data_IF_768604925798
#
_entry.id   IF_768604925798
#
_cell.length_a   1.000
_cell.length_b   1.000
_cell.length_c   1.000
_cell.angle_alpha   90.00
_cell.angle_beta   90.00
_cell.angle_gamma   90.00
#
_symmetry.space_group_name_H-M   'P 1'
#
loop_
_entity.id
_entity.type
_entity.pdbx_description
1 polymer ?
#
# COMPACT_ATOMS: atom_id res chain seq x y z
N UNK A 1 -42.01 25.76 15.03
CA UNK A 1 -41.14 25.06 14.52
C UNK A 1 -40.36 25.10 12.99
N UNK A 2 -40.60 25.97 12.31
CA UNK A 2 -40.26 26.77 11.17
C UNK A 2 -38.83 27.44 11.67
N UNK A 3 -38.56 28.24 12.59
CA UNK A 3 -38.17 29.36 12.65
C UNK A 3 -36.67 29.11 12.48
N UNK A 4 -36.58 27.98 13.51
CA UNK A 4 -35.49 26.74 13.40
C UNK A 4 -34.51 26.71 12.29
N UNK A 5 -35.54 26.06 11.29
CA UNK A 5 -34.80 25.87 9.76
C UNK A 5 -34.51 27.26 8.85
N UNK A 6 -35.63 28.23 9.36
CA UNK A 6 -34.84 29.11 8.62
C UNK A 6 -33.57 29.92 8.96
N UNK A 7 -33.01 29.91 10.00
CA UNK A 7 -31.44 30.53 10.57
C UNK A 7 -30.71 29.28 9.92
N UNK A 8 -31.03 28.15 10.39
CA UNK A 8 -30.18 27.17 9.92
C UNK A 8 -29.84 27.19 8.18
N UNK A 9 -30.26 27.84 6.89
CA UNK A 9 -30.56 27.71 5.81
C UNK A 9 -29.58 28.83 5.24
N UNK A 10 -30.31 29.76 6.29
CA UNK A 10 -29.48 31.58 6.01
C UNK A 10 -27.85 30.98 6.35
N UNK A 11 -27.43 30.73 7.32
CA UNK A 11 -26.11 30.38 7.71
C UNK A 11 -25.00 29.75 6.76
N UNK A 12 -25.69 28.73 6.04
CA UNK A 12 -25.12 27.64 5.49
C UNK A 12 -25.06 28.67 4.18
N UNK A 13 -25.93 29.71 3.75
CA UNK A 13 -26.48 30.22 2.24
C UNK A 13 -24.42 31.35 2.27
N UNK A 14 -24.69 31.88 3.39
CA UNK A 14 -23.59 33.18 3.69
C UNK A 14 -22.07 32.48 3.94
N UNK A 15 -22.66 31.46 4.37
CA UNK A 15 -20.35 30.61 4.44
C UNK A 15 -20.36 30.25 3.00
N UNK A 16 -21.16 29.95 2.16
CA UNK A 16 -20.98 29.85 0.64
C UNK A 16 -20.56 30.81 -0.06
N UNK A 17 -21.01 31.78 -0.07
CA UNK A 17 -20.91 33.22 -0.56
C UNK A 17 -19.37 33.58 -0.55
N UNK A 18 -19.21 33.41 1.33
CA UNK A 18 -18.03 33.94 1.71
C UNK A 18 -16.56 32.99 0.79
N UNK A 19 -17.09 32.32 1.22
CA UNK A 19 -15.86 30.74 0.21
C UNK A 19 -15.49 30.89 -0.93
N UNK A 20 -16.60 31.28 -1.92
CA UNK A 20 -16.13 31.56 -3.30
C UNK A 20 -16.05 32.85 -3.64
N UNK A 21 -15.48 34.29 -2.79
CA UNK A 21 -15.32 34.96 -3.08
C UNK A 21 -13.39 34.91 -2.57
N UNK A 22 -13.23 34.63 -1.75
CA UNK A 22 -12.06 34.30 -1.42
C UNK A 22 -10.92 33.47 -2.81
N UNK A 23 -11.49 32.77 -2.90
CA UNK A 23 -10.68 31.50 -3.89
C UNK A 23 -10.51 32.87 -4.75
N UNK A 24 -11.22 33.37 -5.59
CA UNK A 24 -10.87 34.23 -7.10
C UNK A 24 -10.13 35.02 -6.89
N UNK A 25 -9.76 35.91 -5.60
CA UNK A 25 -8.92 36.55 -5.09
C UNK A 25 -7.22 36.16 -4.90
N UNK A 26 -6.77 34.64 -4.85
CA UNK A 26 -5.43 34.64 -4.63
C UNK A 26 -5.26 33.42 -5.85
N UNK A 27 -6.27 33.51 -6.68
CA UNK A 27 -5.87 32.70 -7.81
C UNK A 27 -5.06 32.98 -9.26
N UNK A 28 -4.07 33.94 -9.43
CA UNK A 28 -3.71 34.49 -10.28
C UNK A 28 -1.97 34.99 -9.54
N UNK A 29 -1.43 34.11 -9.88
CA UNK A 29 -0.02 34.74 -9.47
C UNK A 29 0.86 33.42 -10.57
N UNK A 30 0.82 33.87 -12.28
CA UNK A 30 1.95 33.16 -13.24
C UNK A 30 3.41 33.37 -12.52
N UNK A 31 4.21 32.37 -12.68
CA UNK A 31 5.03 32.37 -12.09
C UNK A 31 6.22 32.01 -13.53
N UNK A 32 7.43 32.97 -13.72
CA UNK A 32 8.38 32.31 -14.61
C UNK A 32 8.47 31.59 -14.92
N UNK A 33 8.12 31.15 -16.37
CA UNK A 33 9.05 29.98 -17.50
C UNK A 33 10.75 30.16 -17.18
N UNK A 34 11.87 29.51 -16.89
CA UNK A 34 13.11 30.01 -16.94
C UNK A 34 13.22 28.66 -17.61
N UNK A 35 13.80 29.19 -19.08
CA UNK A 35 14.14 28.43 -20.34
C UNK A 35 15.70 28.31 -20.08
N UNK A 36 16.27 27.39 -19.44
CA UNK A 36 17.72 27.21 -19.32
C UNK A 36 17.68 25.95 -20.19
N UNK A 37 18.46 26.21 -21.59
CA UNK A 37 19.08 25.47 -22.44
C UNK A 37 20.00 24.45 -22.42
N UNK A 38 20.34 23.35 -21.66
CA UNK A 38 22.19 22.85 -21.32
C UNK A 38 22.08 21.96 -22.37
N UNK A 39 23.24 22.31 -23.39
CA UNK A 39 23.72 20.98 -24.30
C UNK A 39 24.10 19.79 -24.39
N UNK A 40 23.73 18.60 -24.89
CA UNK A 40 25.00 17.54 -24.36
C UNK A 40 25.95 17.36 -24.84
N UNK A 41 26.79 17.19 -24.02
CA UNK A 41 28.41 17.09 -24.21
C UNK A 41 28.57 15.54 -23.48
N UNK A 42 28.93 14.44 -24.59
CA UNK A 42 29.24 13.71 -24.78
C UNK A 42 30.63 12.90 -23.80
N UNK A 43 30.74 11.89 -22.92
CA UNK A 43 31.56 11.48 -22.46
C UNK A 43 31.70 9.83 -22.34
N UNK A 44 32.73 9.21 -23.16
CA UNK A 44 32.38 7.72 -23.13
C UNK A 44 33.36 7.00 -21.90
N UNK A 45 33.15 5.88 -21.45
CA UNK A 45 33.86 4.70 -21.09
C UNK A 45 33.56 4.02 -20.38
N UNK A 46 33.50 2.55 -20.81
CA UNK A 46 34.08 1.35 -19.66
C UNK A 46 33.97 1.60 -17.88
N UNK A 47 33.20 0.21 -17.68
CA UNK A 47 33.76 -1.13 -17.12
C UNK A 47 33.29 -2.11 -16.83
N UNK A 48 33.20 -3.13 -17.08
CA UNK A 48 32.55 -4.52 -16.68
C UNK A 48 32.41 -4.48 -15.41
N UNK A 49 31.85 -5.32 -14.82
CA UNK A 49 31.98 -6.06 -13.80
C UNK A 49 31.08 -7.21 -13.18
N UNK A 50 31.76 -8.62 -13.41
CA UNK A 50 31.84 -9.89 -13.48
C UNK A 50 31.32 -10.56 -12.12
N UNK A 51 30.48 -10.35 -11.99
CA UNK A 51 30.58 -10.95 -10.55
C UNK A 51 29.96 -12.25 -10.35
N UNK A 52 30.74 -13.66 -11.06
CA UNK A 52 30.56 -14.67 -10.36
C UNK A 52 30.58 -14.92 -9.04
N UNK A 53 29.59 -15.42 -8.35
CA UNK A 53 29.47 -15.89 -6.69
C UNK A 53 29.11 -17.36 -7.07
N UNK A 54 30.28 -18.09 -6.71
CA UNK A 54 30.27 -19.75 -6.49
C UNK A 54 29.33 -19.53 -4.85
N UNK A 55 28.21 -20.31 -4.96
CA UNK A 55 27.60 -21.18 -4.34
C UNK A 55 28.39 -22.15 -3.95
N UNK A 56 29.20 -22.34 -2.52
CA UNK A 56 30.07 -23.25 -1.50
C UNK A 56 29.19 -23.75 -0.92
N UNK A 57 28.50 -25.47 -1.29
CA UNK A 57 28.18 -25.72 -0.17
C UNK A 57 28.93 -26.64 0.34
N UNK A 58 29.53 -26.69 1.18
CA UNK A 58 30.03 -27.84 2.32
C UNK A 58 29.13 -28.75 2.72
N UNK A 59 28.46 -30.03 2.62
CA UNK A 59 28.06 -30.95 3.10
C UNK A 59 29.20 -31.54 4.30
N UNK A 60 29.25 -31.73 5.21
CA UNK A 60 29.54 -32.80 6.37
C UNK A 60 28.80 -33.26 6.57
N UNK A 61 28.78 -34.72 6.48
CA UNK A 61 28.50 -36.13 6.84
C UNK A 61 28.26 -36.34 8.70
N UNK A 62 27.16 -36.55 8.79
CA UNK A 62 26.86 -37.21 10.17
C UNK A 62 25.81 -38.35 9.90
N UNK A 63 26.66 -39.65 9.93
CA UNK A 63 26.13 -41.12 10.21
C UNK A 63 25.57 -41.08 11.82
N UNK A 64 24.19 -41.83 11.90
CA UNK A 64 23.78 -42.13 12.92
C UNK A 64 22.38 -42.81 12.93
N UNK A 65 22.64 -43.90 12.18
CA UNK A 65 21.67 -44.71 12.25
C UNK A 65 21.04 -44.84 13.53
N UNK A 66 19.12 -44.72 14.17
CA UNK A 66 18.61 -45.59 15.15
C UNK A 66 17.09 -45.45 14.40
N UNK A 67 16.62 -46.86 14.28
CA UNK A 67 15.88 -47.32 13.43
C UNK A 67 14.73 -47.90 14.18
N UNK A 68 13.70 -46.76 14.44
CA UNK A 68 12.39 -46.90 15.15
C UNK A 68 11.51 -47.52 14.02
N UNK A 69 11.37 -48.46 14.34
CA UNK A 69 9.82 -49.17 13.39
C UNK A 69 8.75 -48.93 14.02
N UNK A 70 8.35 -47.12 13.15
CA UNK A 70 7.01 -46.68 13.79
C UNK A 70 5.98 -47.71 12.67
N UNK A 71 4.95 -47.62 13.61
CA UNK A 71 3.63 -48.53 12.64
C UNK A 71 2.99 -47.56 11.77
N UNK A 72 2.52 -48.00 10.71
CA UNK A 72 1.85 -47.22 9.80
C UNK A 72 0.16 -46.42 10.55
N UNK A 73 0.05 -45.89 11.40
CA UNK A 73 -1.25 -45.23 12.02
C UNK A 73 -1.96 -44.65 10.49
N UNK A 74 -2.83 -45.07 9.90
CA UNK A 74 -3.53 -44.49 8.78
C UNK A 74 -3.82 -42.74 8.56
N UNK A 75 -3.78 -42.29 7.47
CA UNK A 75 -3.80 -40.83 7.89
C UNK A 75 -4.93 -40.72 7.55
N UNK A 76 -5.74 -40.16 9.11
CA UNK A 76 -6.73 -39.51 8.73
C UNK A 76 -7.16 -38.51 7.98
N UNK A 77 -8.24 -38.60 7.46
CA UNK A 77 -8.76 -38.17 6.51
C UNK A 77 -9.42 -36.73 6.62
N UNK A 78 -8.71 -35.62 7.26
CA UNK A 78 -8.83 -34.35 8.05
C UNK A 78 -9.60 -33.46 6.75
N UNK A 79 -10.85 -33.66 6.67
CA UNK A 79 -12.10 -32.80 6.10
C UNK A 79 -11.76 -31.48 5.95
N UNK A 80 -10.69 -30.69 5.11
CA UNK A 80 -10.61 -29.85 4.62
C UNK A 80 -11.52 -29.46 3.90
N UNK A 81 -12.58 -28.62 4.79
CA UNK A 81 -13.50 -27.83 4.49
C UNK A 81 -13.01 -26.79 3.04
N UNK A 82 -13.80 -26.92 2.44
CA UNK A 82 -13.23 -26.32 1.32
C UNK A 82 -13.82 -25.26 1.16
N UNK A 83 -13.44 -24.17 1.66
CA UNK A 83 -13.87 -22.73 1.98
C UNK A 83 -13.66 -21.73 0.65
N UNK A 84 -14.46 -21.80 0.31
CA UNK A 84 -14.96 -21.32 -1.14
C UNK A 84 -14.84 -20.00 -1.40
N UNK A 85 -13.07 -19.39 -1.35
CA UNK A 85 -12.63 -18.12 -1.24
C UNK A 85 -13.58 -17.63 -2.24
N UNK A 86 -14.05 -16.48 -1.41
CA UNK A 86 -14.94 -15.84 -2.25
C UNK A 86 -13.95 -14.46 -2.44
N UNK A 87 -14.67 -13.67 -3.41
CA UNK A 87 -14.11 -13.00 -4.18
C UNK A 87 -14.38 -11.38 -4.42
N UNK A 88 -14.03 -10.51 -4.76
CA UNK A 88 -14.35 -9.35 -4.48
C UNK A 88 -13.72 -8.25 -6.13
N UNK A 89 -14.69 -7.88 -6.91
CA UNK A 89 -13.91 -7.04 -7.99
C UNK A 89 -13.62 -5.64 -7.37
N UNK A 90 -11.68 -5.30 -7.63
CA UNK A 90 -11.56 -4.14 -7.22
C UNK A 90 -11.50 -2.85 -8.08
N UNK A 91 -11.55 -2.09 -8.72
CA UNK A 91 -11.58 -0.94 -9.32
C UNK A 91 -9.64 -0.61 -9.59
N UNK A 92 -9.59 -0.53 -10.58
CA UNK A 92 -8.15 0.29 -11.15
C UNK A 92 -8.07 1.25 -11.86
N UNK A 93 -6.64 1.82 -12.00
CA UNK A 93 -6.73 2.69 -12.18
C UNK A 93 -7.26 3.80 -14.08
N UNK A 94 -6.82 2.27 -14.78
CA UNK A 94 -7.65 2.26 -16.08
C UNK A 94 -8.91 1.77 -16.46
N UNK A 95 -9.73 2.32 -15.14
CA UNK A 95 -11.40 2.00 -15.16
C UNK A 95 -11.78 0.57 -15.29
N UNK A 96 -10.81 -0.85 -15.31
CA UNK A 96 -11.27 -1.81 -15.17
C UNK A 96 -11.41 -2.32 -13.61
N UNK A 97 -11.40 -3.62 -13.63
CA UNK A 97 -11.24 -4.17 -12.65
C UNK A 97 -10.05 -5.43 -12.27
N UNK A 98 -9.61 -5.97 -11.39
CA UNK A 98 -9.08 -6.91 -10.60
C UNK A 98 -9.86 -7.85 -9.59
N UNK A 99 -10.04 -9.18 -9.84
CA UNK A 99 -10.49 -9.68 -9.16
C UNK A 99 -9.30 -10.24 -7.61
N UNK A 100 -9.99 -10.00 -6.68
CA UNK A 100 -9.21 -9.76 -5.63
C UNK A 100 -10.29 -11.16 -4.49
N UNK A 101 -9.33 -11.78 -3.57
CA UNK A 101 -9.64 -12.28 -2.08
C UNK A 101 -10.95 -11.00 -1.52
N UNK A 102 -11.87 -11.62 -0.82
CA UNK A 102 -12.94 -10.90 0.10
C UNK A 102 -11.84 -10.76 1.52
N UNK A 103 -11.54 -9.80 0.92
CA UNK A 103 -10.55 -9.44 2.51
C UNK A 103 -10.87 -8.59 3.31
N UNK A 104 -12.70 -8.24 2.81
CA UNK A 104 -13.32 -7.82 3.84
C UNK A 104 -14.10 -8.50 4.75
N UNK A 105 -14.05 -10.06 4.26
CA UNK A 105 -14.42 -10.33 5.41
C UNK A 105 -13.75 -12.11 5.96
N UNK A 106 -12.16 -11.23 5.84
CA UNK A 106 -11.36 -11.51 6.54
C UNK A 106 -11.59 -11.38 7.93
N UNK A 107 -11.36 -12.46 9.25
CA UNK A 107 -11.57 -12.01 10.50
C UNK A 107 -10.31 -11.29 10.92
N UNK A 108 -9.15 -10.71 10.09
CA UNK A 108 -8.02 -9.95 10.30
C UNK A 108 -8.23 -8.59 10.28
N UNK A 109 -9.20 -8.18 9.36
CA UNK A 109 -9.57 -6.53 9.01
C UNK A 109 -10.72 -6.32 9.67
N UNK A 110 -10.14 -5.08 10.14
CA UNK A 110 -10.87 -4.34 10.92
C UNK A 110 -11.59 -3.65 10.23
N UNK A 111 -13.39 -3.24 10.70
CA UNK A 111 -14.56 -2.36 10.31
C UNK A 111 -13.75 -0.75 11.27
N UNK A 112 -13.40 0.08 10.51
CA UNK A 112 -14.06 1.20 11.77
C UNK A 112 -15.33 1.56 12.01
N UNK A 113 -15.44 1.55 13.53
CA UNK A 113 -16.40 1.82 13.97
C UNK A 113 -17.27 2.83 13.38
N UNK A 114 -16.63 4.25 13.44
CA UNK A 114 -17.64 5.29 13.27
C UNK A 114 -17.57 6.05 12.01
N UNK A 115 -16.69 4.94 10.57
CA UNK A 115 -16.62 5.26 9.71
C UNK A 115 -16.94 4.13 8.62
N UNK A 116 -18.12 3.97 8.07
CA UNK A 116 -18.20 2.79 7.33
C UNK A 116 -17.49 2.97 6.36
N UNK A 117 -17.09 1.95 5.47
CA UNK A 117 -16.40 1.89 4.30
C UNK A 117 -15.20 1.89 4.20
N UNK A 118 -14.43 1.94 5.96
CA UNK A 118 -12.93 2.47 5.83
C UNK A 118 -12.46 0.73 6.35
N UNK A 119 -11.69 0.00 6.26
CA UNK A 119 -11.30 -1.00 6.15
C UNK A 119 -9.38 -1.07 6.55
N UNK A 120 -9.33 -1.70 7.93
CA UNK A 120 -8.14 -1.33 8.51
C UNK A 120 -7.43 -3.18 7.89
N UNK A 121 -6.77 -3.61 7.18
CA UNK A 121 -6.18 -4.92 6.99
C UNK A 121 -5.08 -5.16 7.54
N UNK A 122 -4.26 -4.15 7.74
CA UNK A 122 -3.29 -4.37 8.41
C UNK A 122 -2.99 -3.11 9.87
N UNK A 123 -2.08 -3.41 10.58
CA UNK A 123 -1.64 -2.14 11.66
C UNK A 123 -2.59 -1.73 12.80
N UNK A 124 -3.91 -2.31 12.40
CA UNK A 124 -4.72 -1.77 13.64
C UNK A 124 -5.44 0.03 13.45
N UNK A 125 -6.41 -0.25 14.02
CA UNK A 125 -7.43 1.26 14.17
C UNK A 125 -6.60 2.33 14.91
N UNK A 126 -6.02 1.59 16.05
CA UNK A 126 -5.00 2.51 17.41
C UNK A 126 -4.02 3.53 16.79
N UNK A 127 -4.04 4.82 17.43
CA UNK A 127 -2.97 5.51 17.27
C UNK A 127 -1.34 5.21 16.60
N UNK A 128 -1.21 3.97 17.17
CA UNK A 128 0.23 3.37 17.69
C UNK A 128 0.24 2.06 16.89
N UNK A 129 0.52 2.18 15.31
CA UNK A 129 0.26 0.80 14.72
C UNK A 129 1.05 -0.44 15.38
N UNK A 130 0.60 -1.47 15.79
CA UNK A 130 1.26 -2.87 15.90
C UNK A 130 2.06 -3.31 14.95
N UNK A 131 2.12 -3.10 13.97
CA UNK A 131 2.87 -3.20 12.45
C UNK A 131 3.87 -1.54 12.23
N UNK A 132 4.88 -2.41 11.76
CA UNK A 132 6.02 -1.18 11.08
C UNK A 132 5.32 -0.62 9.53
N UNK A 133 4.28 -0.76 9.24
CA UNK A 133 3.50 -0.28 8.31
C UNK A 133 1.84 -0.24 8.73
N UNK A 134 0.98 0.20 7.59
CA UNK A 134 -0.43 0.34 8.41
C UNK A 134 -1.27 -0.02 6.93
N UNK A 135 -2.23 -0.73 6.20
CA UNK A 135 -2.49 -0.78 5.21
C UNK A 135 -4.27 -0.28 5.54
N UNK A 136 -4.95 0.26 5.30
CA UNK A 136 -6.41 0.46 4.93
C UNK A 136 -6.80 0.93 3.77
N UNK A 137 -7.69 0.46 3.22
CA UNK A 137 -8.87 0.55 2.00
C UNK A 137 -9.93 1.28 2.44
N UNK A 138 -10.52 2.12 1.39
CA UNK A 138 -11.93 3.30 1.52
C UNK A 138 -12.45 2.16 0.55
N UNK A 139 -13.56 1.95 1.10
CA UNK A 139 -15.07 1.46 0.18
C UNK A 139 -15.33 2.76 -1.20
N UNK A 140 -15.48 3.74 -0.59
CA UNK A 140 -16.30 5.02 -1.34
C UNK A 140 -15.03 5.35 -2.63
N UNK A 141 -13.62 4.85 -2.94
CA UNK A 141 -12.87 5.06 -3.80
C UNK A 141 -12.54 3.91 -4.57
N UNK A 142 -11.93 2.83 -3.57
CA UNK A 142 -11.76 1.80 -3.78
C UNK A 142 -10.33 1.62 -3.83
N UNK A 143 -9.72 2.29 -2.92
CA UNK A 143 -8.29 2.59 -2.71
C UNK A 143 -7.78 2.13 -1.70
N UNK A 144 -6.30 1.78 -1.86
CA UNK A 144 -5.56 1.18 -0.72
C UNK A 144 -4.67 2.56 -0.28
N UNK A 145 -4.36 2.37 1.01
CA UNK A 145 -3.13 3.69 1.31
C UNK A 145 -2.72 2.89 2.46
N UNK A 146 -1.24 2.75 2.39
CA UNK A 146 0.02 1.99 2.51
C UNK A 146 0.70 3.69 3.68
N UNK A 147 0.99 3.41 4.38
CA UNK A 147 1.07 3.98 5.83
C UNK A 147 2.56 3.25 6.13
N UNK A 148 4.34 3.54 6.18
CA UNK A 148 5.06 3.16 6.73
C UNK A 148 5.86 3.68 7.71
N UNK A 149 5.93 3.17 8.76
CA UNK A 149 5.89 4.11 10.22
C UNK A 149 7.44 3.52 10.76
N UNK A 150 8.39 2.87 10.28
CA UNK A 150 9.52 2.55 10.49
C UNK A 150 10.66 2.56 9.43
N UNK A 151 11.55 2.61 10.08
CA UNK A 151 13.09 2.72 8.82
C UNK A 151 13.58 1.32 9.13
N UNK A 152 14.37 0.75 7.99
CA UNK A 152 14.72 1.02 7.26
C UNK A 152 13.38 0.97 5.84
N UNK A 153 13.27 1.94 5.09
CA UNK A 153 11.32 2.20 4.65
C UNK A 153 11.97 1.23 3.09
N UNK A 154 12.90 0.96 2.75
CA UNK A 154 12.91 -0.28 1.57
C UNK A 154 12.21 -1.84 2.45
N UNK A 155 12.74 -2.20 3.19
CA UNK A 155 12.05 -3.46 4.19
C UNK A 155 10.77 -3.15 4.65
N UNK A 156 10.95 -2.11 5.41
CA UNK A 156 9.12 -1.82 5.55
C UNK A 156 8.00 -2.11 5.03
N UNK A 157 8.32 -1.42 3.40
CA UNK A 157 7.94 -1.32 1.98
C UNK A 157 7.59 -2.84 1.54
N UNK A 158 8.61 -3.31 1.30
CA UNK A 158 8.57 -5.03 0.72
C UNK A 158 7.63 -5.97 2.16
N UNK A 159 7.71 -5.24 3.51
CA UNK A 159 7.07 -6.38 4.25
C UNK A 159 5.48 -5.71 3.90
N UNK A 160 4.90 -4.66 3.54
CA UNK A 160 3.40 -4.28 3.14
C UNK A 160 2.92 -4.23 1.68
N UNK A 161 3.90 -4.65 1.07
CA UNK A 161 3.65 -5.07 -0.08
C UNK A 161 3.04 -6.71 -0.39
N UNK A 162 4.27 -7.54 0.86
CA UNK A 162 3.91 -8.91 0.38
C UNK A 162 2.25 -9.12 1.06
N UNK A 163 2.47 -8.61 2.45
CA UNK A 163 1.32 -8.28 2.90
C UNK A 163 0.19 -8.48 2.17
N UNK A 164 0.05 -7.30 1.50
CA UNK A 164 -0.99 -6.49 0.97
C UNK A 164 -1.56 -8.02 -0.40
N UNK A 165 -0.18 -8.53 -0.63
CA UNK A 165 -0.23 -9.46 -2.19
C UNK A 165 -1.36 -10.67 -1.63
N UNK A 166 -0.28 -10.92 -0.37
CA UNK A 166 -1.15 -12.26 0.06
C UNK A 166 -2.40 -11.95 0.49
N UNK A 167 -3.39 -10.77 0.94
CA UNK A 167 -4.11 -10.69 1.70
C UNK A 167 -5.14 -10.92 -0.01
N UNK A 168 -5.06 -9.72 -1.19
CA UNK A 168 -5.48 -9.83 -2.16
C UNK A 168 -5.46 -11.03 -3.20
N UNK A 169 -4.37 -11.95 -2.75
CA UNK A 169 -4.40 -13.10 -3.57
C UNK A 169 -3.86 -12.51 -5.11
N UNK A 170 -3.36 -11.76 -5.39
CA UNK A 170 -3.02 -11.13 -6.47
C UNK A 170 -1.20 -11.12 -6.92
N UNK A 171 -0.82 -10.74 -7.79
CA UNK A 171 0.56 -10.99 -8.09
C UNK A 171 0.71 -9.02 -8.17
N UNK A 172 2.30 -9.02 -8.54
CA UNK A 172 2.71 -7.80 -8.47
C UNK A 172 2.37 -6.86 -9.70
N UNK A 173 2.11 -7.60 -10.69
CA UNK A 173 1.27 -6.48 -12.10
C UNK A 173 0.35 -6.14 -11.92
N UNK A 174 -0.74 -6.76 -10.82
CA UNK A 174 -2.00 -6.47 -10.95
C UNK A 174 -2.14 -5.24 -9.60
N UNK A 175 -1.58 -5.36 -8.66
CA UNK A 175 -1.01 -4.30 -7.72
C UNK A 175 -0.88 -2.84 -8.16
N UNK A 176 0.33 -2.90 -9.47
CA UNK A 176 0.34 -1.50 -10.05
C UNK A 176 -0.41 -1.44 -10.86
N UNK A 177 -1.94 -1.54 -10.70
CA UNK A 177 -2.95 -1.16 -11.60
C UNK A 177 -4.17 -0.55 -10.20
N UNK A 178 -3.43 -1.31 -9.13
CA UNK A 178 -4.74 -0.68 -7.83
C UNK A 178 -4.73 0.67 -7.84
N UNK A 179 -5.62 1.32 -7.34
CA UNK A 179 -5.69 2.56 -6.91
C UNK A 179 -5.07 2.81 -5.38
N UNK A 180 -3.98 3.40 -5.65
CA UNK A 180 -3.50 3.45 -4.12
C UNK A 180 -2.33 4.54 -3.66
N UNK A 181 -2.07 4.98 -2.46
CA UNK A 181 -1.07 5.94 -2.38
C UNK A 181 -0.45 4.73 -1.08
N UNK A 182 1.14 5.34 -1.24
CA UNK A 182 2.39 4.99 -0.21
C UNK A 182 3.10 5.89 0.21
N UNK A 183 2.52 5.73 1.70
CA UNK A 183 3.54 7.53 2.45
C UNK A 183 4.25 7.11 3.20
N UNK A 184 4.56 7.99 4.12
CA UNK A 184 5.25 8.02 5.37
C UNK A 184 5.34 9.02 6.31
N UNK A 185 5.37 9.60 7.15
CA UNK A 185 4.98 10.02 8.12
C UNK A 185 6.49 10.78 8.24
N UNK A 186 6.31 12.19 8.48
CA UNK A 186 7.30 13.42 8.65
C UNK A 186 8.46 12.66 9.15
N UNK A 187 8.23 12.66 10.61
CA UNK A 187 8.85 11.55 12.06
C UNK A 187 9.31 10.17 11.99
N UNK A 188 8.94 9.96 10.66
CA UNK A 188 9.91 8.77 10.22
C UNK A 188 10.84 9.14 9.77
N UNK A 189 10.93 9.83 8.06
CA UNK A 189 11.45 10.47 7.17
C UNK A 189 11.36 11.66 6.38
N UNK A 190 11.57 12.89 6.69
CA UNK A 190 10.89 13.93 6.11
C UNK A 190 11.47 14.19 4.73
N UNK A 191 12.47 13.49 4.57
CA UNK A 191 12.71 13.50 2.90
C UNK A 191 11.61 12.87 1.84
N UNK A 192 11.17 11.63 2.57
CA UNK A 192 10.66 10.94 1.80
C UNK A 192 8.83 10.99 2.35
N UNK A 193 8.54 11.76 3.31
CA UNK A 193 7.02 12.33 3.60
C UNK A 193 6.50 13.08 2.35
N UNK A 194 7.78 14.38 2.13
CA UNK A 194 7.43 15.16 0.96
C UNK A 194 7.23 15.03 -0.32
N UNK A 195 7.63 13.62 -0.70
CA UNK A 195 7.31 12.66 -2.29
C UNK A 195 6.12 12.61 -2.32
N UNK A 196 4.71 12.65 -1.67
CA UNK A 196 3.71 12.11 -1.95
C UNK A 196 3.54 10.64 -2.13
N UNK A 197 3.26 10.47 -3.47
CA UNK A 197 2.76 8.96 -3.75
C UNK A 197 4.44 8.33 -3.68
N UNK A 198 5.00 7.03 -3.08
CA UNK A 198 6.02 6.44 -3.18
C UNK A 198 5.96 5.33 -3.85
N UNK A 199 4.88 4.59 -4.33
CA UNK A 199 5.01 3.93 -5.26
C UNK A 199 4.82 2.75 -4.74
N UNK A 200 4.72 1.01 -5.38
CA UNK A 200 5.23 -0.09 -5.02
C UNK A 200 6.59 -0.02 -5.54
N UNK A 201 7.77 -1.05 -4.95
CA UNK A 201 8.87 -1.18 -5.22
C UNK A 201 9.06 -1.88 -6.99
N UNK A 202 8.42 -2.93 -6.81
CA UNK A 202 8.86 -3.16 -8.23
C UNK A 202 7.54 -2.55 -9.35
N UNK A 203 7.14 -1.49 -9.02
CA UNK A 203 6.13 -0.77 -10.09
C UNK A 203 7.14 0.28 -10.61
N UNK A 204 6.84 0.78 -12.42
CA UNK A 204 7.53 1.51 -12.41
C UNK A 204 7.32 3.12 -12.07
N UNK A 205 6.95 3.26 -11.49
CA UNK A 205 6.80 4.53 -11.09
C UNK A 205 7.00 4.20 -9.72
N UNK A 206 7.40 3.26 -8.79
CA UNK A 206 7.77 3.29 -7.75
C UNK A 206 9.04 4.21 -7.14
N UNK A 207 9.12 4.98 -5.78
CA UNK A 207 10.22 5.40 -5.59
C UNK A 207 11.56 4.75 -4.85
N UNK A 208 12.23 5.04 -5.44
CA UNK A 208 13.98 3.87 -4.56
C UNK A 208 14.05 4.57 -3.76
N UNK A 209 13.64 3.87 -2.57
CA UNK A 209 13.90 3.81 -1.53
C UNK A 209 15.46 2.61 -0.89
N UNK A 210 16.11 3.33 0.04
CA UNK A 210 17.47 2.78 0.68
C UNK A 210 16.69 1.42 1.24
#
# INVERSE_FOLDING_TARGET
>A
MYLKTIIICGIILFVALIGVGVFFLLGNSSAPTNSGSNAPVGGSSQQGSNYSNTNTSSNTGGTGQSTVIVTPTQPTTGTSTSQTSRTLAISTNDGASVMVHDFKSDPNTILHPSLSGHYYLAGGIDPVPTTPFRTFYLDSDQSFRVTLFEEPLGQTRLAAENDLMQRLGIQASEMCRLKYIVSVPEWVNEIYSNKGNLGWSFCPTGTALP
#
